data_IF_138877629949
#
_entry.id   IF_138877629949
#
_cell.length_a   1.000
_cell.length_b   1.000
_cell.length_c   1.000
_cell.angle_alpha   90.00
_cell.angle_beta   90.00
_cell.angle_gamma   90.00
#
_symmetry.space_group_name_H-M   'P 1'
#
loop_
_entity.id
_entity.type
_entity.pdbx_description
1 polymer ?
#
# COMPACT_ATOMS: atom_id res chain seq x y z
N UNK A 1 -6.67 20.78 -11.76
CA UNK A 1 -8.13 21.07 -11.10
C UNK A 1 -7.95 20.61 -9.85
N UNK A 2 -8.97 21.65 -8.74
CA UNK A 2 -8.30 21.92 -7.68
C UNK A 2 -9.02 20.84 -6.59
N UNK A 3 -8.07 19.74 -6.69
CA UNK A 3 -7.74 18.51 -5.49
C UNK A 3 -8.29 19.01 -3.90
N UNK A 4 -8.93 19.97 -3.84
CA UNK A 4 -8.91 20.67 -2.45
C UNK A 4 -10.06 19.79 -1.03
N UNK A 5 -11.06 19.20 -2.13
CA UNK A 5 -12.29 18.10 -1.25
C UNK A 5 -12.08 16.50 -1.98
N UNK A 6 -10.94 15.89 -1.58
CA UNK A 6 -11.70 14.70 -1.03
C UNK A 6 -12.61 14.10 -1.12
N UNK A 7 -13.20 15.03 -0.12
CA UNK A 7 -14.89 14.27 -0.27
C UNK A 7 -15.38 14.30 -1.02
N UNK A 8 -15.17 14.46 -2.38
CA UNK A 8 -15.88 14.69 -3.67
C UNK A 8 -15.41 12.75 -4.37
N UNK A 9 -14.94 12.33 -3.55
CA UNK A 9 -14.72 11.53 -3.59
C UNK A 9 -15.63 10.15 -3.31
N UNK A 10 -16.69 10.67 -2.53
CA UNK A 10 -17.79 9.82 -2.14
C UNK A 10 -18.76 10.67 -2.55
N UNK A 11 -20.05 8.95 -2.56
CA UNK A 11 -21.79 9.84 -2.71
C UNK A 11 -22.49 9.29 -1.93
N UNK A 12 -23.33 9.91 -1.05
CA UNK A 12 -24.40 9.21 -0.51
C UNK A 12 -25.31 9.02 -1.14
N UNK A 13 -25.80 6.97 -0.98
CA UNK A 13 -26.85 6.62 -1.59
C UNK A 13 -27.31 6.03 -0.74
N UNK A 14 -28.66 5.71 -0.84
CA UNK A 14 -29.34 4.62 -0.05
C UNK A 14 -28.53 4.24 0.99
N UNK A 15 -28.67 5.00 2.13
CA UNK A 15 -28.25 4.45 3.56
C UNK A 15 -26.51 4.20 3.66
N UNK A 16 -26.14 4.20 2.81
CA UNK A 16 -24.78 3.92 2.59
C UNK A 16 -23.55 5.13 1.48
N UNK A 17 -22.44 5.16 1.86
CA UNK A 17 -21.28 5.64 1.39
C UNK A 17 -20.66 5.03 0.11
N UNK A 18 -21.07 5.60 -1.12
CA UNK A 18 -20.59 5.21 -2.57
C UNK A 18 -18.86 6.04 -2.62
N UNK A 19 -17.82 4.86 -2.97
CA UNK A 19 -16.91 5.69 -3.17
C UNK A 19 -16.73 5.47 -4.43
N UNK A 20 -16.89 6.98 -5.29
CA UNK A 20 -16.88 6.70 -6.57
C UNK A 20 -15.73 6.06 -7.39
N UNK A 21 -14.49 5.92 -6.98
CA UNK A 21 -13.44 5.80 -7.91
C UNK A 21 -13.24 3.99 -8.32
N UNK A 22 -13.74 3.05 -6.69
CA UNK A 22 -13.96 1.40 -6.67
C UNK A 22 -15.59 0.91 -6.95
N UNK A 23 -16.18 1.88 -6.79
CA UNK A 23 -17.76 1.32 -6.60
C UNK A 23 -18.58 0.81 -5.31
N UNK A 24 -17.33 1.08 -4.57
CA UNK A 24 -17.72 0.14 -2.76
C UNK A 24 -18.43 1.36 -1.92
N UNK A 25 -19.69 -0.02 -1.94
CA UNK A 25 -21.22 0.79 -0.57
C UNK A 25 -20.49 0.51 0.57
N UNK A 26 -20.44 1.37 1.40
CA UNK A 26 -19.91 1.00 2.50
C UNK A 26 -21.20 1.46 3.36
N UNK A 27 -21.64 0.95 4.18
CA UNK A 27 -22.77 0.58 4.94
C UNK A 27 -22.92 1.65 6.29
N UNK A 28 -23.91 2.68 6.74
CA UNK A 28 -23.72 3.75 7.61
C UNK A 28 -24.08 3.05 9.10
N UNK A 29 -22.77 2.25 9.85
CA UNK A 29 -23.07 1.48 10.62
C UNK A 29 -22.68 2.32 12.01
N UNK A 30 -22.87 1.78 12.97
CA UNK A 30 -22.48 2.68 14.20
C UNK A 30 -20.60 2.38 14.69
N UNK A 31 -20.20 1.49 14.05
CA UNK A 31 -18.99 1.05 13.65
C UNK A 31 -17.70 1.53 12.92
N UNK A 32 -18.85 1.63 11.78
CA UNK A 32 -18.37 2.96 10.71
C UNK A 32 -18.36 4.49 11.34
N UNK A 33 -19.15 4.70 12.40
CA UNK A 33 -18.99 5.65 12.73
C UNK A 33 -17.59 6.32 13.61
N UNK A 34 -17.36 5.23 14.29
CA UNK A 34 -16.24 4.85 15.16
C UNK A 34 -15.23 5.02 14.19
N UNK A 35 -14.92 4.12 13.08
CA UNK A 35 -13.96 4.18 12.25
C UNK A 35 -13.68 5.33 11.30
N UNK A 36 -14.38 6.35 11.08
CA UNK A 36 -14.66 7.65 10.54
C UNK A 36 -13.86 8.45 12.06
N UNK A 37 -14.32 8.49 13.32
CA UNK A 37 -14.00 9.38 14.23
C UNK A 37 -12.71 9.28 14.04
N UNK A 38 -12.47 7.91 14.60
CA UNK A 38 -10.95 7.48 14.79
C UNK A 38 -9.98 8.22 13.75
N UNK A 39 -10.43 7.84 11.92
CA UNK A 39 -9.96 8.38 10.87
C UNK A 39 -9.92 10.07 11.07
N UNK A 40 -10.80 10.59 11.81
CA UNK A 40 -10.45 12.13 11.67
C UNK A 40 -9.80 12.71 13.00
N UNK A 41 -9.43 11.85 13.92
CA UNK A 41 -8.55 12.33 14.88
C UNK A 41 -7.38 12.24 15.00
N UNK A 42 -6.75 10.79 14.09
CA UNK A 42 -5.80 10.17 13.00
C UNK A 42 -5.30 11.80 12.30
N UNK A 43 -6.21 12.68 11.19
CA UNK A 43 -6.02 13.38 10.65
C UNK A 43 -6.14 14.87 11.40
N UNK A 44 -6.65 14.97 11.70
CA UNK A 44 -6.35 16.31 12.74
C UNK A 44 -5.21 16.36 13.73
N UNK A 45 -4.77 14.92 14.05
CA UNK A 45 -3.13 15.05 14.77
C UNK A 45 -2.23 15.00 13.48
N UNK A 46 -2.34 14.67 12.84
CA UNK A 46 -1.44 14.72 11.34
C UNK A 46 -1.24 16.00 10.78
N UNK A 47 -2.39 16.75 10.52
CA UNK A 47 -2.33 18.62 10.52
C UNK A 47 -1.70 19.39 11.40
N UNK A 48 -2.25 18.69 12.67
CA UNK A 48 -1.07 19.39 13.62
C UNK A 48 0.36 19.37 13.39
N UNK A 49 0.25 18.30 13.31
CA UNK A 49 2.25 18.33 13.37
C UNK A 49 2.57 18.95 12.48
N UNK A 50 2.13 19.26 10.93
CA UNK A 50 1.88 19.56 9.98
C UNK A 50 2.55 21.32 10.17
N UNK A 51 2.20 21.47 11.00
CA UNK A 51 1.51 23.09 11.50
C UNK A 51 2.87 23.06 12.70
N UNK A 52 2.78 22.54 13.38
CA UNK A 52 3.85 22.35 14.58
C UNK A 52 5.59 22.30 13.46
N UNK A 53 5.83 21.48 12.92
CA UNK A 53 6.73 21.35 11.99
C UNK A 53 7.12 22.94 11.85
N UNK A 54 6.09 24.06 10.84
CA UNK A 54 6.24 25.05 10.29
C UNK A 54 6.55 25.78 11.40
N UNK A 55 6.48 25.74 12.54
CA UNK A 55 6.47 26.80 13.49
C UNK A 55 8.20 26.57 14.29
N UNK A 56 8.45 25.53 14.54
CA UNK A 56 9.83 24.94 14.95
C UNK A 56 10.45 25.33 14.02
N UNK A 57 10.47 25.90 12.35
CA UNK A 57 11.56 26.22 11.56
C UNK A 57 12.22 24.78 10.93
N UNK A 58 11.56 23.54 10.85
CA UNK A 58 12.27 22.21 10.74
C UNK A 58 12.50 22.60 9.04
N UNK A 59 13.57 22.02 8.63
CA UNK A 59 14.06 21.72 6.98
C UNK A 59 12.37 21.21 6.18
N UNK A 60 12.42 22.13 5.36
CA UNK A 60 10.99 21.57 4.49
C UNK A 60 11.63 21.48 2.89
N UNK A 61 11.94 20.43 2.67
CA UNK A 61 12.14 19.94 1.46
C UNK A 61 10.69 20.18 0.51
N UNK A 62 10.82 20.42 -0.70
CA UNK A 62 9.34 20.38 -1.08
C UNK A 62 9.07 18.85 -2.10
N UNK A 63 8.06 18.73 -1.81
CA UNK A 63 7.80 17.10 -2.51
C UNK A 63 6.69 17.49 -3.29
N UNK A 64 6.60 16.68 -4.88
CA UNK A 64 5.79 16.34 -5.41
C UNK A 64 5.27 14.79 -6.19
N UNK A 65 4.73 14.55 -6.08
CA UNK A 65 3.69 13.29 -7.05
C UNK A 65 3.18 13.57 -8.20
N UNK A 66 3.83 11.82 -8.71
CA UNK A 66 3.33 11.67 -10.54
C UNK A 66 3.29 10.49 -10.88
N UNK A 67 2.04 9.71 -11.54
CA UNK A 67 1.47 11.10 -12.06
C UNK A 67 0.03 11.38 -10.99
N UNK A 68 -0.16 10.37 -10.39
CA UNK A 68 -1.04 10.68 -9.29
C UNK A 68 -0.77 11.21 -8.21
N UNK A 69 -1.21 11.73 -7.11
CA UNK A 69 -1.38 12.67 -6.23
C UNK A 69 -2.03 11.74 -5.16
N UNK A 70 -1.29 11.10 -3.65
CA UNK A 70 -1.20 10.49 -2.57
C UNK A 70 -2.80 11.25 -1.83
N UNK A 71 -3.47 10.51 -1.68
CA UNK A 71 -5.06 10.96 -1.25
C UNK A 71 -4.63 10.29 0.53
N UNK A 72 -5.67 11.16 1.53
CA UNK A 72 -5.14 11.02 3.24
C UNK A 72 -4.90 9.65 3.83
N UNK A 73 -5.79 8.49 2.84
CA UNK A 73 -5.54 7.39 3.55
C UNK A 73 -4.01 6.47 2.84
N UNK A 74 -3.43 7.20 1.85
CA UNK A 74 -2.76 6.29 1.59
C UNK A 74 -1.12 6.88 2.87
N UNK A 75 -0.33 5.81 3.40
CA UNK A 75 0.41 6.13 4.53
C UNK A 75 1.51 7.38 4.14
N UNK A 76 1.94 7.40 2.53
CA UNK A 76 3.33 8.26 2.56
C UNK A 76 2.42 10.08 2.67
N UNK A 77 1.13 10.01 2.53
CA UNK A 77 0.01 11.61 2.98
C UNK A 77 0.38 11.62 4.75
N UNK A 78 0.26 10.53 5.35
CA UNK A 78 0.80 11.28 6.74
C UNK A 78 2.51 11.46 6.84
N UNK A 79 3.24 10.94 6.15
CA UNK A 79 4.37 10.87 5.94
C UNK A 79 5.21 12.27 5.83
N UNK A 80 4.87 12.60 4.86
CA UNK A 80 5.13 13.75 4.32
C UNK A 80 4.56 14.99 5.23
N UNK A 81 3.62 14.67 6.14
CA UNK A 81 2.92 16.25 6.92
C UNK A 81 4.22 16.18 8.38
N UNK A 82 4.61 14.81 9.14
CA UNK A 82 5.27 14.62 9.79
C UNK A 82 6.93 15.39 9.94
N UNK A 83 7.09 14.62 8.56
CA UNK A 83 8.07 15.00 8.08
C UNK A 83 8.66 16.54 7.67
N UNK A 84 7.11 16.69 7.56
CA UNK A 84 7.43 18.99 7.60
C UNK A 84 8.34 18.91 5.72
N UNK A 85 7.82 18.14 5.47
CA UNK A 85 7.97 18.17 3.52
C UNK A 85 6.48 19.00 2.99
N UNK A 86 7.10 20.20 2.30
CA UNK A 86 5.74 20.82 1.53
C UNK A 86 5.36 20.25 0.27
N UNK A 87 4.22 20.08 0.38
CA UNK A 87 3.52 19.21 -1.25
C UNK A 87 3.27 20.52 -1.91
N UNK A 88 3.81 20.31 -3.24
CA UNK A 88 3.82 20.85 -4.50
C UNK A 88 2.87 20.43 -5.52
N UNK A 89 2.31 20.81 -6.77
CA UNK A 89 2.15 20.47 -7.88
C UNK A 89 3.47 20.78 -8.77
N UNK A 90 3.89 21.32 -8.61
CA UNK A 90 5.20 21.38 -9.94
C UNK A 90 6.57 20.19 -9.59
N UNK A 91 6.11 19.28 -10.08
CA UNK A 91 7.44 18.42 -10.47
C UNK A 91 8.72 18.94 -10.84
N UNK A 92 9.03 19.90 -11.84
CA UNK A 92 9.80 20.67 -12.18
C UNK A 92 10.56 21.31 -10.81
N UNK A 93 9.82 21.73 -9.73
CA UNK A 93 10.87 22.90 -8.70
C UNK A 93 10.90 21.98 -7.43
N UNK A 94 10.54 20.25 -7.11
CA UNK A 94 10.18 19.69 -6.29
C UNK A 94 11.78 19.41 -6.08
N UNK A 95 12.05 19.15 -4.75
CA UNK A 95 13.28 18.60 -4.32
C UNK A 95 13.33 17.14 -3.97
N UNK A 96 12.08 16.80 -4.17
CA UNK A 96 11.77 15.37 -4.70
C UNK A 96 10.93 14.99 -5.25
N UNK A 97 10.56 14.19 -6.13
CA UNK A 97 9.53 13.56 -6.99
C UNK A 97 9.24 12.16 -7.03
N UNK A 98 8.48 12.00 -6.62
CA UNK A 98 8.44 10.36 -5.89
C UNK A 98 7.17 10.03 -7.05
N UNK A 99 7.19 8.53 -7.95
CA UNK A 99 6.08 8.02 -8.84
C UNK A 99 4.96 7.27 -7.56
N UNK A 100 4.26 7.86 -8.15
CA UNK A 100 2.60 7.60 -7.06
C UNK A 100 1.95 6.93 -8.58
N UNK A 101 1.73 5.83 -8.43
CA UNK A 101 0.50 4.95 -9.10
C UNK A 101 0.59 3.34 -8.43
N UNK A 102 -0.75 3.25 -8.56
CA UNK A 102 -1.88 2.20 -8.00
C UNK A 102 -1.89 1.15 -9.13
N UNK A 103 -1.48 1.04 -9.92
CA UNK A 103 -1.14 -0.04 -11.17
C UNK A 103 -0.58 -1.38 -10.52
N UNK A 104 -0.38 -2.24 -11.34
CA UNK A 104 0.50 -3.90 -10.86
C UNK A 104 1.23 -3.41 -12.04
N UNK A 105 1.51 -2.83 -12.97
CA UNK A 105 2.60 -2.81 -13.66
C UNK A 105 2.33 -1.06 -14.53
N UNK A 106 3.45 -0.51 -14.90
CA UNK A 106 3.28 0.99 -15.32
C UNK A 106 4.45 1.35 -16.15
N UNK A 107 4.11 1.89 -17.04
CA UNK A 107 5.13 2.67 -18.30
C UNK A 107 5.22 4.34 -17.74
N UNK A 108 5.11 4.52 -16.99
CA UNK A 108 5.40 5.78 -16.39
C UNK A 108 6.65 6.52 -16.69
N UNK A 109 6.48 7.67 -17.60
CA UNK A 109 7.67 8.26 -17.82
C UNK A 109 8.50 9.15 -16.81
N UNK A 110 9.61 8.98 -16.77
CA UNK A 110 10.17 10.38 -15.68
C UNK A 110 10.02 11.66 -16.36
N UNK A 111 9.31 12.34 -15.28
CA UNK A 111 8.98 13.78 -15.69
C UNK A 111 10.20 14.24 -15.63
N UNK A 112 10.65 15.76 -16.35
CA UNK A 112 11.60 16.65 -16.38
C UNK A 112 11.59 17.48 -15.23
N UNK A 113 12.38 16.87 -14.25
CA UNK A 113 12.95 17.78 -12.70
C UNK A 113 14.38 18.37 -12.87
N UNK A 114 14.22 19.37 -12.03
CA UNK A 114 15.84 20.05 -11.72
C UNK A 114 16.66 18.67 -11.21
N UNK A 115 18.02 19.27 -11.64
CA UNK A 115 19.25 18.36 -11.73
C UNK A 115 19.67 17.91 -10.87
N UNK A 116 18.99 18.52 -9.56
CA UNK A 116 19.23 18.22 -7.68
C UNK A 116 17.90 17.36 -7.11
N UNK A 117 16.97 17.25 -8.03
CA UNK A 117 15.80 16.74 -7.58
C UNK A 117 16.58 15.26 -7.09
N UNK A 118 15.73 14.47 -6.05
CA UNK A 118 15.70 13.39 -5.59
C UNK A 118 14.46 12.40 -6.18
N UNK A 119 14.57 11.51 -7.07
CA UNK A 119 13.29 10.46 -7.49
C UNK A 119 13.34 9.41 -6.87
N UNK A 120 11.93 8.85 -6.73
CA UNK A 120 11.48 7.98 -5.87
C UNK A 120 10.67 7.05 -6.60
N UNK A 121 10.95 5.77 -6.34
CA UNK A 121 10.00 5.02 -7.20
C UNK A 121 10.27 5.37 -8.57
N UNK A 122 10.75 5.79 -9.44
CA UNK A 122 10.63 5.83 -10.67
C UNK A 122 11.42 4.24 -11.85
N UNK A 123 12.05 3.89 -10.81
CA UNK A 123 12.30 2.39 -11.13
C UNK A 123 11.60 1.29 -10.97
N UNK A 124 10.58 1.86 -10.29
CA UNK A 124 9.51 0.65 -9.76
C UNK A 124 8.37 0.44 -10.99
N UNK A 125 8.73 -0.27 -11.66
CA UNK A 125 7.47 -0.63 -13.36
C UNK A 125 6.49 -1.44 -12.80
N UNK A 126 7.09 -2.66 -11.93
CA UNK A 126 6.23 -3.79 -12.15
C UNK A 126 6.56 -4.36 -10.59
N UNK A 127 4.72 -4.02 -9.81
CA UNK A 127 4.50 -4.78 -8.21
C UNK A 127 3.95 -6.27 -8.68
N UNK A 128 3.79 -7.01 -9.54
CA UNK A 128 3.36 -8.28 -9.85
C UNK A 128 3.89 -9.22 -8.75
N UNK A 129 3.08 -10.15 -8.39
CA UNK A 129 3.35 -10.82 -6.89
C UNK A 129 4.66 -12.20 -7.65
N UNK A 130 4.52 -12.29 -8.89
CA UNK A 130 5.62 -12.89 -8.96
C UNK A 130 7.38 -11.63 -9.10
N UNK A 131 6.82 -10.65 -9.72
CA UNK A 131 8.54 -9.56 -9.31
C UNK A 131 8.64 -9.75 -8.27
N UNK A 132 7.50 -9.69 -7.17
CA UNK A 132 7.96 -9.31 -5.43
C UNK A 132 8.40 -10.70 -5.47
N UNK A 133 8.48 -12.29 -5.56
CA UNK A 133 8.21 -12.94 -4.59
C UNK A 133 10.07 -13.20 -5.38
N UNK A 134 10.61 -13.08 -6.62
CA UNK A 134 11.57 -12.60 -7.06
C UNK A 134 12.97 -11.54 -6.18
N UNK A 135 12.24 -10.44 -5.76
CA UNK A 135 13.01 -9.74 -5.47
C UNK A 135 12.74 -10.00 -3.60
N UNK A 136 12.01 -10.70 -2.87
CA UNK A 136 11.82 -10.98 -2.09
C UNK A 136 13.44 -12.52 -1.99
N UNK A 137 13.13 -13.62 -2.99
CA UNK A 137 14.25 -14.87 -2.48
C UNK A 137 15.66 -13.58 -2.96
N UNK A 138 16.23 -13.21 -3.99
CA UNK A 138 17.19 -12.39 -3.91
C UNK A 138 17.78 -11.53 -2.37
N UNK A 139 16.41 -11.14 -2.02
CA UNK A 139 17.11 -10.19 -0.04
C UNK A 139 16.88 -11.54 1.06
N UNK A 140 16.37 -12.37 0.76
CA UNK A 140 16.28 -13.28 1.75
C UNK A 140 17.26 -14.23 1.56
N UNK A 141 17.69 -14.64 0.50
CA UNK A 141 18.15 -16.13 0.33
C UNK A 141 17.21 -17.25 -0.24
N UNK A 142 16.30 -17.28 -0.20
CA UNK A 142 15.25 -18.28 -0.31
C UNK A 142 14.01 -17.80 -0.81
N UNK A 143 12.90 -19.02 -1.63
CA UNK A 143 11.99 -18.49 -2.47
C UNK A 143 10.90 -19.02 -1.49
N UNK A 144 9.96 -17.76 -2.16
CA UNK A 144 8.68 -18.11 -1.77
C UNK A 144 7.68 -18.58 -2.65
N UNK A 145 8.37 -18.69 -3.76
CA UNK A 145 7.50 -19.11 -5.19
C UNK A 145 7.70 -20.59 -5.43
N UNK A 146 6.52 -21.66 -5.85
CA UNK A 146 6.38 -23.14 -6.26
C UNK A 146 6.11 -23.46 -7.67
N UNK A 147 6.63 -24.18 -7.86
CA UNK A 147 5.22 -24.88 -9.16
C UNK A 147 4.60 -25.83 -8.46
N UNK A 148 3.41 -25.47 -9.10
CA UNK A 148 2.35 -26.37 -8.74
C UNK A 148 2.12 -27.49 -8.71
N UNK A 149 3.06 -27.80 -10.18
CA UNK A 149 2.88 -29.26 -10.87
C UNK A 149 4.03 -29.82 -10.46
N UNK A 150 4.52 -29.79 -9.54
CA UNK A 150 5.81 -30.76 -8.68
C UNK A 150 5.71 -30.17 -7.71
N UNK A 151 5.03 -29.49 -6.51
CA UNK A 151 5.39 -29.29 -5.56
C UNK A 151 4.28 -30.31 -4.60
N UNK A 152 4.76 -30.23 -3.40
CA UNK A 152 3.95 -31.37 -2.55
C UNK A 152 3.80 -30.84 -1.44
N UNK A 153 2.46 -30.23 -0.76
CA UNK A 153 1.83 -29.77 0.03
C UNK A 153 1.11 -28.47 -0.11
N UNK A 154 1.03 -27.76 1.04
CA UNK A 154 0.03 -26.46 1.15
C UNK A 154 0.73 -25.33 0.32
N UNK A 155 0.01 -25.06 -0.37
CA UNK A 155 0.26 -23.64 -0.81
C UNK A 155 -0.55 -22.28 -1.21
N UNK A 156 -0.05 -21.59 -1.42
CA UNK A 156 -1.02 -20.32 -1.92
C UNK A 156 -1.37 -19.62 -3.16
N UNK A 157 -2.30 -19.88 -3.97
CA UNK A 157 -2.88 -19.69 -5.12
C UNK A 157 -3.27 -17.97 -5.30
N UNK A 158 -2.77 -16.76 -5.91
CA UNK A 158 -3.13 -15.70 -5.87
C UNK A 158 -2.84 -14.93 -7.62
N UNK A 159 -3.76 -14.20 -7.76
CA UNK A 159 -3.74 -13.37 -9.30
C UNK A 159 -2.64 -13.29 -8.98
N UNK A 160 -2.07 -12.21 -10.35
CA UNK A 160 -0.73 -11.54 -10.10
C UNK A 160 -1.62 -9.96 -9.69
N UNK A 161 -2.25 -9.87 -10.10
CA UNK A 161 -3.13 -8.29 -10.06
C UNK A 161 -2.55 -7.97 -8.55
N UNK A 162 -2.12 -6.30 -8.56
CA UNK A 162 -1.85 -6.19 -7.37
C UNK A 162 -3.52 -5.30 -6.51
N UNK A 163 -3.78 -5.45 -4.94
CA UNK A 163 -5.06 -5.88 -4.36
C UNK A 163 -6.07 -6.42 -4.91
N UNK A 164 -5.54 -7.38 -5.59
CA UNK A 164 -7.26 -8.45 -5.76
C UNK A 164 -7.54 -9.23 -4.50
N UNK A 165 -7.57 -9.22 -3.06
CA UNK A 165 -7.55 -9.85 -2.32
C UNK A 165 -8.14 -11.29 -2.87
N UNK A 166 -7.57 -12.37 -3.61
CA UNK A 166 -7.93 -13.42 -4.30
C UNK A 166 -7.43 -14.61 -3.94
N UNK A 167 -6.39 -14.55 -2.34
CA UNK A 167 -5.77 -15.63 -2.47
C UNK A 167 -6.64 -16.99 -1.42
N UNK A 168 -5.78 -18.09 -2.17
CA UNK A 168 -6.73 -19.35 -1.79
C UNK A 168 -5.66 -19.92 -1.06
N UNK A 169 -5.78 -21.07 -0.50
CA UNK A 169 -4.84 -22.34 -0.38
C UNK A 169 -5.03 -23.50 -0.86
N UNK A 170 -4.06 -24.36 -1.57
CA UNK A 170 -4.61 -25.56 -2.40
C UNK A 170 -3.58 -26.25 -1.60
N UNK A 171 -3.76 -27.52 -2.21
CA UNK A 171 -2.93 -29.16 -1.62
C UNK A 171 -2.27 -29.00 -3.09
N UNK A 172 -0.84 -29.58 -3.15
CA UNK A 172 -0.11 -29.67 -4.39
C UNK A 172 0.08 -31.16 -4.31
N UNK A 173 0.47 -31.88 -5.14
CA UNK A 173 0.73 -31.18 -7.10
C UNK A 173 -0.27 -30.75 -7.69
N UNK A 174 -0.75 -29.69 -8.42
CA UNK A 174 -1.71 -29.78 -9.40
C UNK A 174 -1.45 -29.88 -10.63
N UNK A 175 -2.38 -30.63 -11.82
CA UNK A 175 -2.32 -31.14 -13.14
C UNK A 175 -2.07 -30.45 -13.74
N UNK A 176 -2.01 -28.76 -13.78
CA UNK A 176 -1.82 -27.92 -14.21
C UNK A 176 -1.72 -26.20 -13.84
N UNK A 177 -0.87 -25.14 -13.88
CA UNK A 177 -0.73 -23.83 -13.39
C UNK A 177 -2.14 -23.62 -14.22
N UNK A 178 -3.07 -22.35 -13.48
CA UNK A 178 -3.86 -21.46 -14.02
C UNK A 178 -3.14 -20.46 -14.32
N UNK A 179 -3.42 -19.67 -15.99
CA UNK A 179 -2.86 -18.97 -16.39
C UNK A 179 -3.12 -17.63 -15.84
N UNK A 180 -2.48 -16.38 -15.35
CA UNK A 180 -2.65 -15.34 -14.91
C UNK A 180 -2.58 -15.48 -12.99
N UNK A 181 -1.94 -16.61 -12.51
CA UNK A 181 -2.16 -17.09 -11.40
C UNK A 181 -0.54 -17.66 -10.80
N UNK A 182 0.00 -16.63 -9.78
CA UNK A 182 1.36 -17.14 -9.00
C UNK A 182 0.93 -18.38 -7.76
N UNK A 183 1.76 -18.78 -7.46
CA UNK A 183 1.95 -20.35 -6.50
C UNK A 183 2.84 -20.00 -5.22
N UNK A 184 2.39 -19.76 -4.25
CA UNK A 184 3.75 -19.75 -2.93
C UNK A 184 3.65 -20.42 -1.92
N UNK A 185 4.14 -20.68 -1.19
CA UNK A 185 4.98 -21.97 -0.43
C UNK A 185 3.78 -21.31 1.14
N UNK A 186 2.92 -21.72 1.43
CA UNK A 186 2.04 -21.87 2.61
C UNK A 186 3.07 -21.48 3.97
N UNK A 187 3.40 -19.64 4.02
CA UNK A 187 3.59 -19.45 5.35
C UNK A 187 3.19 -19.85 6.54
N UNK A 188 3.81 -20.75 7.45
CA UNK A 188 2.66 -21.04 8.66
C UNK A 188 2.75 -19.62 9.50
N UNK A 189 1.57 -19.03 10.05
CA UNK A 189 1.90 -17.40 10.49
C UNK A 189 0.60 -17.35 11.65
N UNK A 190 0.07 -19.01 12.16
CA UNK A 190 -1.30 -18.96 12.64
C UNK A 190 -0.50 -19.28 14.19
N UNK A 191 -1.63 -18.91 15.03
CA UNK A 191 -1.42 -18.33 16.68
C UNK A 191 -2.89 -18.92 17.38
N UNK A 192 -2.34 -19.15 18.85
CA UNK A 192 -4.14 -19.74 19.43
C UNK A 192 -4.96 -19.07 19.15
N UNK A 193 -5.93 -19.16 19.23
CA UNK A 193 -7.48 -18.69 19.06
C UNK A 193 -7.98 -18.59 18.23
N UNK A 194 -7.68 -19.14 17.06
CA UNK A 194 -7.88 -19.63 15.48
C UNK A 194 -7.22 -18.23 14.56
N UNK A 195 -5.93 -17.76 14.98
CA UNK A 195 -5.50 -16.10 14.43
C UNK A 195 -4.44 -16.32 13.75
N UNK A 196 -4.31 -15.89 12.59
CA UNK A 196 -3.30 -15.51 12.37
C UNK A 196 -2.33 -14.14 12.52
N UNK A 197 -0.95 -13.67 12.38
CA UNK A 197 -0.34 -12.77 12.95
C UNK A 197 0.88 -12.59 11.91
N UNK A 198 0.37 -11.62 11.30
CA UNK A 198 1.64 -10.86 10.32
C UNK A 198 2.28 -9.69 10.73
N UNK A 199 3.50 -9.92 10.13
CA UNK A 199 4.82 -9.06 11.39
C UNK A 199 4.98 -7.98 10.28
N UNK A 200 4.33 -6.47 10.15
CA UNK A 200 4.37 -5.35 8.94
C UNK A 200 5.77 -4.38 9.63
N UNK A 201 7.05 -4.92 9.28
CA UNK A 201 8.05 -4.22 9.64
C UNK A 201 8.22 -2.38 8.47
N UNK A 202 8.48 -1.59 9.27
CA UNK A 202 8.92 0.20 8.71
C UNK A 202 10.00 -0.34 8.72
N UNK A 203 10.92 0.17 7.23
CA UNK A 203 11.96 0.45 7.20
C UNK A 203 12.80 1.87 7.41
N UNK A 204 13.38 2.51 7.91
CA UNK A 204 14.33 3.69 7.37
C UNK A 204 15.98 2.96 7.64
N UNK A 205 16.30 3.37 5.67
CA UNK A 205 17.79 3.12 5.84
C UNK A 205 17.94 1.72 5.76
N UNK A 206 17.24 1.06 5.51
CA UNK A 206 17.60 -0.68 5.58
C UNK A 206 17.42 -1.10 6.67
N UNK A 207 17.36 -0.25 7.55
CA UNK A 207 16.63 -1.07 9.30
C UNK A 207 15.61 -1.23 9.93
N UNK A 208 14.41 -2.20 10.31
CA UNK A 208 13.75 -2.20 10.73
C UNK A 208 13.61 -1.03 12.01
N UNK A 209 12.54 -0.37 12.21
CA UNK A 209 12.22 1.01 13.38
C UNK A 209 11.01 1.13 14.05
N UNK A 210 10.18 -0.24 13.39
CA UNK A 210 9.05 -0.50 14.17
C UNK A 210 8.39 -1.33 13.88
N UNK A 211 7.77 -2.57 14.07
CA UNK A 211 7.23 -3.67 13.68
C UNK A 211 5.83 -3.81 14.27
N UNK A 212 5.01 -3.71 13.25
CA UNK A 212 3.26 -3.88 13.96
C UNK A 212 3.48 -5.55 13.56
N UNK A 213 2.34 -5.70 14.72
CA UNK A 213 1.26 -7.15 15.12
C UNK A 213 0.47 -6.76 14.27
N UNK A 214 0.18 -7.74 13.10
CA UNK A 214 -1.39 -7.41 12.59
C UNK A 214 -1.74 -9.04 12.92
N UNK A 215 -2.86 -8.94 13.69
CA UNK A 215 -3.81 -10.22 13.67
C UNK A 215 -5.12 -9.57 13.57
N UNK A 216 -5.34 -11.27 12.85
CA UNK A 216 -6.78 -11.13 12.25
C UNK A 216 -7.57 -12.60 12.05
N UNK A 217 -8.27 -13.52 12.18
CA UNK A 217 -9.38 -13.89 12.34
C UNK A 217 -8.92 -15.04 10.88
N UNK A 218 -8.26 -16.42 10.77
CA UNK A 218 -8.02 -17.49 10.34
C UNK A 218 -8.39 -17.50 8.76
N UNK A 219 -9.78 -17.57 9.22
CA UNK A 219 -10.81 -17.75 7.56
C UNK A 219 -11.02 -16.08 6.94
N UNK A 220 -9.87 -14.88 7.61
CA UNK A 220 -10.09 -13.92 6.69
C UNK A 220 -8.73 -13.38 6.22
N UNK A 221 -7.85 -14.58 6.39
CA UNK A 221 -6.22 -14.55 6.33
C UNK A 221 -5.99 -14.14 4.95
N UNK A 222 -6.86 -14.23 3.46
CA UNK A 222 -6.28 -14.02 2.37
C UNK A 222 -7.49 -12.57 1.68
N UNK A 223 -8.83 -12.33 2.26
CA UNK A 223 -9.47 -11.10 1.97
C UNK A 223 -9.21 -10.12 2.51
#
# INVERSE_FOLDING_TARGET
MTDRLWLTDFKYDDGAMLVKKTGARIPLTGALLNDVFAWFAFYFATQSWRIWRRIEGHKRPTIAFYPDKPRPWYFIWPVMHVSGAKLIDDVSKADIVMQFDDSTETNNVQPAVKPSARLVNFDCHDVSKSKVAAAFEKAAGYALSVDPTTYTGRMVEKSELNAAHDGRVLEGPLDAPVPGKTYQVLVDNEIEGGLVEDLRCCLVNGSPVVAFRKRRPLERRFM
#
